data_IF_201399694549
#
_entry.id   IF_201399694549
#
_cell.length_a   1.000
_cell.length_b   1.000
_cell.length_c   1.000
_cell.angle_alpha   90.00
_cell.angle_beta   90.00
_cell.angle_gamma   90.00
#
_symmetry.space_group_name_H-M   'P 1'
#
loop_
_entity.id
_entity.type
_entity.pdbx_description
1 polymer ?
#
# COMPACT_ATOMS: atom_id res chain seq x y z
N UNK A 1 -74.72 -24.61 9.29
CA UNK A 1 -74.74 -25.25 10.79
C UNK A 1 -73.49 -25.82 11.26
N UNK A 2 -72.80 -24.99 12.13
CA UNK A 2 -71.37 -25.59 11.60
C UNK A 2 -71.48 -26.08 13.60
N UNK A 3 -70.99 -26.85 13.70
CA UNK A 3 -70.95 -27.77 14.90
C UNK A 3 -70.36 -26.59 16.10
N UNK A 4 -70.85 -26.35 17.14
CA UNK A 4 -70.06 -25.42 18.26
C UNK A 4 -68.95 -26.22 18.99
N UNK A 5 -68.26 -25.34 18.65
CA UNK A 5 -66.87 -26.15 20.00
C UNK A 5 -67.41 -26.30 20.99
N UNK A 6 -66.49 -27.38 21.48
CA UNK A 6 -66.94 -27.37 23.08
C UNK A 6 -66.40 -26.77 24.41
N UNK A 7 -67.40 -25.69 24.96
CA UNK A 7 -67.14 -24.96 25.97
C UNK A 7 -66.86 -25.38 27.00
N UNK A 8 -65.82 -25.85 27.04
CA UNK A 8 -64.69 -26.11 28.39
C UNK A 8 -63.38 -24.86 28.65
N UNK A 9 -63.34 -24.40 29.28
CA UNK A 9 -61.76 -23.31 29.11
C UNK A 9 -60.43 -24.27 28.51
N UNK A 10 -60.41 -24.20 28.06
CA UNK A 10 -59.13 -24.76 27.38
C UNK A 10 -57.94 -24.16 28.55
N UNK A 11 -57.54 -24.68 29.67
CA UNK A 11 -56.27 -24.48 30.16
C UNK A 11 -55.07 -24.12 29.57
N UNK A 12 -55.07 -24.89 28.70
CA UNK A 12 -54.01 -25.09 27.74
C UNK A 12 -53.31 -24.15 27.14
N UNK A 13 -54.65 -23.93 26.09
CA UNK A 13 -54.63 -22.50 24.99
C UNK A 13 -54.64 -20.88 26.39
N UNK A 14 -55.27 -21.29 27.26
CA UNK A 14 -55.05 -20.24 28.14
C UNK A 14 -53.72 -19.72 28.62
N UNK A 15 -53.01 -20.98 28.94
CA UNK A 15 -51.68 -20.87 29.45
C UNK A 15 -50.44 -20.53 28.56
N UNK A 16 -50.58 -21.25 27.41
CA UNK A 16 -49.88 -20.45 25.82
C UNK A 16 -50.18 -19.37 25.65
N UNK A 17 -51.38 -18.79 25.86
CA UNK A 17 -52.06 -17.19 25.30
C UNK A 17 -51.37 -16.40 26.65
N UNK A 18 -51.47 -16.68 27.91
CA UNK A 18 -50.83 -16.14 29.08
C UNK A 18 -48.88 -16.05 29.47
N UNK A 19 -47.89 -17.14 28.67
CA UNK A 19 -47.11 -17.09 29.07
C UNK A 19 -45.94 -16.65 28.02
N UNK A 20 -46.54 -16.60 26.49
CA UNK A 20 -46.23 -16.19 25.33
C UNK A 20 -46.44 -14.94 24.57
N UNK A 21 -45.60 -14.30 24.15
CA UNK A 21 -46.10 -13.13 23.37
C UNK A 21 -46.81 -14.02 21.79
N UNK A 22 -47.81 -14.02 21.35
CA UNK A 22 -47.82 -14.81 19.64
C UNK A 22 -47.68 -13.59 19.18
N UNK A 23 -47.24 -13.61 18.03
CA UNK A 23 -47.32 -13.20 16.48
C UNK A 23 -47.85 -14.05 15.74
N UNK A 24 -49.08 -13.88 14.66
CA UNK A 24 -48.78 -15.03 13.83
C UNK A 24 -48.54 -14.10 12.39
N UNK A 25 -48.03 -15.20 11.34
CA UNK A 25 -47.63 -14.93 10.09
C UNK A 25 -47.86 -15.88 9.29
N UNK A 26 -48.37 -16.13 8.03
CA UNK A 26 -49.15 -17.20 7.60
C UNK A 26 -47.99 -16.90 6.19
N UNK A 27 -47.52 -17.98 6.11
CA UNK A 27 -46.44 -18.41 4.88
C UNK A 27 -47.27 -19.49 3.86
N UNK A 28 -47.22 -19.01 2.38
CA UNK A 28 -48.03 -19.85 1.86
C UNK A 28 -46.56 -20.73 1.33
N UNK A 29 -47.00 -21.76 0.60
CA UNK A 29 -46.41 -23.09 -0.21
C UNK A 29 -45.14 -22.10 -0.92
N UNK A 30 -43.82 -22.62 -0.57
CA UNK A 30 -42.71 -21.98 -1.52
C UNK A 30 -43.01 -22.55 -3.63
N UNK A 31 -43.44 -23.43 -3.49
CA UNK A 31 -43.84 -24.38 -4.99
C UNK A 31 -44.73 -25.14 -5.25
N UNK A 32 -45.51 -25.09 -6.00
CA UNK A 32 -46.84 -25.86 -6.61
C UNK A 32 -46.51 -27.38 -6.56
N UNK A 33 -44.80 -27.44 -6.45
CA UNK A 33 -44.12 -28.80 -7.37
C UNK A 33 -43.61 -29.60 -6.16
N UNK A 34 -44.31 -30.47 -5.12
CA UNK A 34 -44.03 -31.02 -4.23
C UNK A 34 -42.53 -32.34 -4.29
N UNK A 35 -42.31 -32.02 -6.03
CA UNK A 35 -41.30 -32.92 -6.09
C UNK A 35 -39.52 -31.89 -5.72
N UNK A 36 -39.93 -30.68 -5.83
CA UNK A 36 -38.77 -29.64 -5.69
C UNK A 36 -38.64 -29.28 -3.90
N UNK A 37 -39.38 -29.60 -3.37
CA UNK A 37 -39.45 -29.67 -1.68
C UNK A 37 -38.13 -29.79 -1.21
N UNK A 38 -37.29 -31.03 -1.48
CA UNK A 38 -35.93 -31.71 -1.39
C UNK A 38 -34.64 -30.57 -1.13
N UNK A 39 -35.39 -29.75 -2.38
CA UNK A 39 -33.98 -29.27 -3.21
C UNK A 39 -34.43 -27.21 -2.90
N UNK A 40 -35.50 -27.19 -1.96
CA UNK A 40 -36.08 -25.42 -1.68
C UNK A 40 -34.88 -24.72 -1.66
N UNK A 41 -33.64 -25.43 -1.07
CA UNK A 41 -32.01 -24.31 -0.72
C UNK A 41 -31.01 -24.04 -1.71
N UNK A 42 -31.57 -24.89 -3.08
CA UNK A 42 -30.63 -24.84 -3.98
C UNK A 42 -31.34 -24.05 -4.80
N UNK A 43 -33.14 -23.80 -5.18
CA UNK A 43 -33.82 -23.63 -6.30
C UNK A 43 -33.46 -21.71 -5.88
N UNK A 44 -33.34 -21.19 -7.35
CA UNK A 44 -33.40 -19.44 -7.07
C UNK A 44 -34.34 -18.97 -6.88
N UNK A 45 -34.87 -17.59 -6.38
CA UNK A 45 -35.94 -16.93 -6.04
C UNK A 45 -37.21 -16.91 -7.04
N UNK A 46 -36.45 -16.90 -8.16
CA UNK A 46 -37.36 -16.53 -9.74
C UNK A 46 -37.87 -17.76 -9.72
N UNK A 47 -37.94 -18.98 -9.26
CA UNK A 47 -38.55 -20.73 -9.26
C UNK A 47 -39.50 -20.78 -8.16
N UNK A 48 -39.51 -19.53 -7.34
CA UNK A 48 -40.38 -19.70 -5.77
C UNK A 48 -41.18 -18.86 -5.94
N UNK A 49 -42.58 -19.03 -5.57
CA UNK A 49 -44.07 -18.43 -5.77
C UNK A 49 -43.83 -16.89 -5.53
N UNK A 50 -44.32 -15.91 -5.78
CA UNK A 50 -44.10 -14.43 -5.50
C UNK A 50 -44.78 -14.07 -4.04
N UNK A 51 -45.72 -14.76 -3.78
CA UNK A 51 -46.43 -14.91 -2.74
C UNK A 51 -45.76 -14.93 -1.32
N UNK A 52 -44.74 -15.87 -1.69
CA UNK A 52 -43.64 -16.77 -0.80
C UNK A 52 -42.77 -15.98 -0.53
N UNK A 53 -42.00 -15.21 -1.14
CA UNK A 53 -40.94 -14.72 -1.63
C UNK A 53 -41.84 -13.39 -0.45
N UNK A 54 -42.69 -12.62 -0.87
CA UNK A 54 -42.98 -11.61 -0.54
C UNK A 54 -43.51 -12.11 1.34
N UNK A 55 -44.16 -12.74 1.29
CA UNK A 55 -44.47 -13.70 3.17
C UNK A 55 -43.40 -13.63 3.52
N UNK A 56 -42.40 -14.39 3.24
CA UNK A 56 -40.83 -14.25 3.72
C UNK A 56 -39.80 -13.28 4.40
N UNK A 57 -39.99 -12.29 3.17
CA UNK A 57 -39.82 -10.23 3.24
C UNK A 57 -40.21 -10.02 4.48
N UNK A 58 -41.66 -10.01 4.29
CA UNK A 58 -42.58 -9.68 5.51
C UNK A 58 -42.54 -10.36 6.96
N UNK A 59 -42.02 -11.39 6.73
CA UNK A 59 -41.79 -12.28 7.81
C UNK A 59 -40.03 -11.89 9.00
N UNK A 60 -39.48 -11.19 7.81
CA UNK A 60 -37.83 -10.83 8.17
C UNK A 60 -37.46 -9.87 8.73
N UNK A 61 -38.44 -8.83 8.11
CA UNK A 61 -39.14 -7.34 8.71
C UNK A 61 -40.03 -6.97 10.34
N UNK A 62 -40.64 -8.07 9.92
CA UNK A 62 -41.69 -8.23 11.80
C UNK A 62 -40.49 -8.97 12.52
N UNK A 63 -39.63 -9.68 12.20
CA UNK A 63 -38.53 -10.68 12.93
C UNK A 63 -37.52 -9.61 13.83
N UNK A 64 -37.11 -8.49 12.66
CA UNK A 64 -36.08 -7.63 12.81
C UNK A 64 -36.43 -6.33 13.72
N UNK A 65 -37.81 -5.78 13.25
CA UNK A 65 -38.58 -5.29 14.09
C UNK A 65 -38.57 -5.70 15.91
N UNK A 66 -39.11 -7.07 15.94
CA UNK A 66 -39.42 -7.24 17.08
C UNK A 66 -38.11 -7.63 18.52
N UNK A 67 -37.10 -8.08 17.30
CA UNK A 67 -36.09 -8.24 17.48
C UNK A 67 -35.15 -6.74 18.34
N UNK A 68 -35.33 -5.43 17.61
CA UNK A 68 -35.18 -4.18 17.93
C UNK A 68 -35.33 -3.86 19.65
N UNK A 69 -36.78 -4.33 19.67
CA UNK A 69 -37.38 -4.15 21.16
C UNK A 69 -36.68 -5.69 22.38
N UNK A 70 -36.25 -6.15 21.71
CA UNK A 70 -35.83 -7.36 22.72
C UNK A 70 -34.70 -6.95 23.60
N UNK A 71 -34.57 -7.53 25.00
CA UNK A 71 -33.27 -7.13 26.04
C UNK A 71 -32.55 -7.89 25.36
N UNK A 72 -31.10 -7.39 24.86
CA UNK A 72 -29.95 -8.14 24.25
C UNK A 72 -29.44 -8.74 25.85
N UNK A 73 -29.35 -10.22 25.25
CA UNK A 73 -28.57 -11.36 25.99
C UNK A 73 -27.73 -11.63 25.19
N UNK A 74 -26.07 -11.36 26.25
CA UNK A 74 -24.54 -11.89 25.95
C UNK A 74 -24.62 -13.54 25.36
N UNK A 75 -23.60 -13.59 24.54
CA UNK A 75 -23.48 -14.92 24.56
C UNK A 75 -22.98 -15.83 25.63
N UNK A 76 -22.29 -14.98 26.10
CA UNK A 76 -21.91 -15.58 27.58
C UNK A 76 -22.82 -16.23 28.83
N UNK A 77 -23.79 -15.16 28.63
CA UNK A 77 -25.16 -15.22 29.44
C UNK A 77 -25.75 -16.10 28.76
N UNK A 78 -25.97 -16.25 27.47
CA UNK A 78 -26.87 -17.54 26.98
C UNK A 78 -26.21 -18.91 27.72
N UNK A 79 -24.65 -19.09 27.01
CA UNK A 79 -24.36 -20.18 27.70
C UNK A 79 -24.46 -20.37 29.22
N UNK A 80 -24.82 -19.86 30.02
CA UNK A 80 -24.74 -20.14 31.28
C UNK A 80 -26.11 -20.25 31.72
N UNK A 81 -27.19 -19.87 31.29
CA UNK A 81 -29.09 -20.48 30.76
C UNK A 81 -28.69 -21.53 30.22
N UNK A 82 -28.03 -22.11 28.97
CA UNK A 82 -28.06 -23.26 28.37
C UNK A 82 -27.58 -24.34 29.67
N UNK A 83 -26.87 -23.43 30.01
CA UNK A 83 -25.48 -24.97 31.35
C UNK A 83 -26.85 -25.18 32.50
N UNK A 84 -27.65 -24.21 32.75
CA UNK A 84 -28.46 -24.32 33.91
C UNK A 84 -29.82 -24.78 33.19
N UNK A 85 -30.35 -24.76 32.25
CA UNK A 85 -31.66 -25.85 31.67
C UNK A 85 -30.76 -26.83 31.27
N UNK A 86 -29.65 -27.60 30.75
CA UNK A 86 -29.30 -28.61 30.52
C UNK A 86 -28.97 -29.54 31.65
N UNK A 87 -27.90 -29.05 33.07
CA UNK A 87 -28.75 -29.51 34.29
C UNK A 87 -29.97 -30.28 34.73
N UNK A 88 -30.75 -28.45 35.13
CA UNK A 88 -31.99 -29.54 35.20
C UNK A 88 -32.71 -30.71 34.18
N UNK A 89 -32.97 -30.95 32.99
CA UNK A 89 -33.22 -31.96 32.40
C UNK A 89 -32.00 -32.68 32.69
N UNK A 90 -31.40 -32.97 32.88
CA UNK A 90 -30.18 -34.05 33.05
C UNK A 90 -30.41 -34.64 34.84
N UNK A 91 -30.50 -33.59 35.19
CA UNK A 91 -30.47 -34.33 36.87
C UNK A 91 -31.93 -34.25 37.47
N UNK A 92 -32.74 -33.49 36.90
CA UNK A 92 -34.15 -33.46 37.29
C UNK A 92 -34.00 -32.49 38.87
N UNK A 93 -33.08 -31.44 39.06
CA UNK A 93 -32.93 -30.71 40.17
C UNK A 93 -32.31 -29.53 40.10
N UNK A 94 -33.03 -28.66 40.44
CA UNK A 94 -32.48 -27.43 39.89
C UNK A 94 -31.31 -27.08 41.21
N UNK A 95 -30.09 -26.47 40.23
CA UNK A 95 -28.86 -26.35 40.93
C UNK A 95 -29.02 -24.70 41.11
N UNK A 96 -29.23 -24.50 42.73
CA UNK A 96 -29.10 -22.95 43.14
C UNK A 96 -28.20 -22.77 42.99
N UNK A 97 -26.44 -23.13 42.56
CA UNK A 97 -25.18 -22.27 42.62
C UNK A 97 -25.18 -21.98 40.95
N UNK A 98 -25.64 -23.03 40.44
CA UNK A 98 -25.56 -22.71 38.55
C UNK A 98 -26.63 -21.72 38.12
N UNK A 99 -27.85 -21.45 38.92
CA UNK A 99 -28.87 -20.71 38.39
C UNK A 99 -27.72 -18.98 39.14
N UNK A 100 -27.14 -19.08 40.25
CA UNK A 100 -26.47 -17.94 41.05
C UNK A 100 -25.72 -17.94 39.98
N UNK A 101 -24.48 -18.17 39.02
CA UNK A 101 -23.53 -18.11 38.47
C UNK A 101 -24.38 -18.00 37.12
N UNK A 102 -25.25 -18.24 36.77
CA UNK A 102 -25.82 -17.39 35.48
C UNK A 102 -26.19 -16.27 35.34
N UNK A 103 -26.91 -15.88 36.41
CA UNK A 103 -27.53 -14.74 36.87
C UNK A 103 -26.38 -13.41 37.39
N UNK A 104 -25.65 -14.16 37.99
CA UNK A 104 -23.91 -13.41 38.75
C UNK A 104 -23.42 -12.82 36.39
N UNK A 105 -22.79 -13.70 36.15
CA UNK A 105 -22.33 -13.52 34.97
C UNK A 105 -23.38 -12.90 34.13
N UNK A 106 -24.92 -12.92 33.61
CA UNK A 106 -25.43 -11.87 33.25
C UNK A 106 -25.33 -10.71 33.57
N UNK A 107 -25.27 -10.07 34.82
CA UNK A 107 -25.43 -8.72 35.79
C UNK A 107 -23.70 -8.33 35.40
N UNK A 108 -22.61 -9.31 35.54
CA UNK A 108 -21.32 -8.84 35.08
C UNK A 108 -21.56 -8.24 33.56
N UNK A 109 -21.98 -9.04 33.08
CA UNK A 109 -22.15 -8.80 31.40
C UNK A 109 -22.91 -7.37 30.89
N UNK A 110 -23.93 -7.17 31.74
CA UNK A 110 -24.90 -6.12 31.63
C UNK A 110 -23.32 -4.59 31.69
N UNK A 111 -22.94 -4.90 33.16
CA UNK A 111 -22.37 -3.68 33.45
C UNK A 111 -21.21 -3.39 33.03
N UNK A 112 -20.48 -4.53 32.37
CA UNK A 112 -19.68 -4.37 31.63
C UNK A 112 -19.86 -3.66 30.32
N UNK A 113 -21.05 -3.68 29.43
CA UNK A 113 -21.54 -3.32 28.24
C UNK A 113 -22.25 -1.87 28.42
N UNK A 114 -22.49 -1.87 29.47
CA UNK A 114 -23.28 -0.26 30.05
C UNK A 114 -21.70 0.58 30.43
N UNK A 115 -20.77 0.27 30.81
CA UNK A 115 -19.51 0.44 31.11
C UNK A 115 -18.51 0.52 29.42
N UNK A 116 -18.47 -0.09 28.57
CA UNK A 116 -18.29 0.36 27.31
C UNK A 116 -19.13 1.45 26.64
N UNK A 117 -20.33 1.27 26.60
CA UNK A 117 -21.28 2.48 26.15
C UNK A 117 -20.66 3.48 26.40
N UNK A 118 -20.86 3.86 28.39
CA UNK A 118 -20.69 5.12 29.09
C UNK A 118 -19.30 6.07 28.76
N UNK A 119 -18.43 4.84 28.44
CA UNK A 119 -16.93 5.20 27.70
C UNK A 119 -17.10 6.14 26.59
N UNK A 120 -17.74 4.89 25.57
CA UNK A 120 -17.86 5.44 24.23
C UNK A 120 -18.44 7.15 23.83
N UNK A 121 -19.76 7.04 24.53
CA UNK A 121 -20.46 8.15 24.92
C UNK A 121 -19.71 9.68 25.43
N UNK A 122 -19.12 9.19 26.52
CA UNK A 122 -17.72 10.00 27.25
C UNK A 122 -16.62 10.53 26.31
N UNK A 123 -16.36 9.73 25.14
CA UNK A 123 -15.24 9.49 24.49
C UNK A 123 -15.67 10.66 23.43
N UNK A 124 -17.00 10.51 23.03
CA UNK A 124 -17.31 11.06 21.38
C UNK A 124 -17.05 10.09 20.48
N UNK A 125 -16.71 10.99 19.50
CA UNK A 125 -16.55 10.46 17.91
C UNK A 125 -15.09 9.43 17.86
N UNK A 126 -14.66 8.33 17.66
CA UNK A 126 -13.32 7.28 17.50
C UNK A 126 -12.93 8.12 16.44
N UNK A 127 -11.59 8.25 16.32
CA UNK A 127 -10.54 8.42 17.06
C UNK A 127 -10.68 9.66 17.77
N UNK A 128 -10.22 9.07 19.06
CA UNK A 128 -10.09 10.45 19.75
C UNK A 128 -8.74 10.21 21.07
N UNK A 129 -8.24 11.41 21.88
CA UNK A 129 -7.34 11.49 22.44
C UNK A 129 -7.49 11.53 23.71
N UNK A 130 -8.71 11.58 23.62
CA UNK A 130 -9.32 11.55 25.83
C UNK A 130 -9.96 10.17 26.19
N UNK A 131 -10.06 9.64 25.18
CA UNK A 131 -10.72 8.03 25.63
C UNK A 131 -10.10 7.38 26.82
N UNK A 132 -8.99 7.58 27.48
CA UNK A 132 -8.24 7.14 28.92
C UNK A 132 -9.13 7.74 30.21
N UNK A 133 -9.44 9.01 30.07
CA UNK A 133 -10.05 9.78 30.67
C UNK A 133 -12.15 9.67 30.61
N UNK A 134 -11.95 9.11 29.51
CA UNK A 134 -13.53 8.59 29.28
C UNK A 134 -13.80 7.53 30.24
N UNK A 135 -12.72 6.57 29.78
CA UNK A 135 -12.82 5.23 30.24
C UNK A 135 -12.57 5.37 31.81
N UNK A 136 -11.93 6.38 32.73
CA UNK A 136 -12.00 6.69 34.24
C UNK A 136 -13.02 7.13 34.86
N UNK A 137 -14.00 8.01 33.94
CA UNK A 137 -15.50 8.70 34.06
C UNK A 137 -16.57 7.69 34.06
N UNK A 138 -16.32 6.60 32.97
CA UNK A 138 -17.26 5.90 32.67
C UNK A 138 -17.10 4.94 33.84
N UNK A 139 -16.05 4.40 34.42
CA UNK A 139 -15.57 3.35 35.50
C UNK A 139 -16.78 4.15 36.75
N UNK A 140 -16.43 5.65 37.03
CA UNK A 140 -16.91 5.88 38.21
C UNK A 140 -18.66 6.11 37.89
N UNK A 141 -19.36 6.91 36.76
CA UNK A 141 -20.36 6.40 36.41
C UNK A 141 -21.14 5.60 36.67
N UNK A 142 -20.43 3.83 36.52
CA UNK A 142 -21.21 2.66 36.66
C UNK A 142 -21.17 2.16 38.27
N UNK A 143 -20.03 2.77 39.26
CA UNK A 143 -19.92 2.67 40.14
C UNK A 143 -21.10 2.75 41.34
N UNK A 144 -22.34 3.72 41.40
CA UNK A 144 -22.91 3.60 41.70
C UNK A 144 -24.30 2.18 41.17
N UNK A 145 -24.40 2.22 40.36
CA UNK A 145 -24.86 0.70 39.65
C UNK A 145 -24.27 -0.49 40.23
N UNK A 146 -22.96 -0.67 40.31
CA UNK A 146 -22.73 -1.77 40.23
C UNK A 146 -22.79 -1.78 42.35
N UNK A 147 -22.73 -0.74 42.79
CA UNK A 147 -22.95 -0.81 44.57
C UNK A 147 -24.29 -1.29 44.61
N UNK A 148 -25.23 -0.82 43.95
CA UNK A 148 -26.90 -0.85 44.12
C UNK A 148 -26.69 -2.63 43.62
N UNK A 149 -26.30 -3.08 42.35
CA UNK A 149 -26.34 -4.42 41.70
C UNK A 149 -25.77 -5.26 43.33
N UNK A 150 -24.98 -4.93 43.57
CA UNK A 150 -24.27 -5.64 44.82
C UNK A 150 -25.17 -5.72 46.41
N UNK A 151 -25.26 -4.80 46.76
CA UNK A 151 -26.54 -4.94 48.00
C UNK A 151 -27.41 -5.30 47.78
N UNK A 152 -28.46 -5.14 46.12
CA UNK A 152 -29.56 -5.75 45.96
C UNK A 152 -29.94 -7.56 46.15
N UNK A 153 -28.27 -8.11 45.57
CA UNK A 153 -28.49 -9.29 45.04
C UNK A 153 -27.13 -10.25 46.47
N UNK A 154 -27.12 -9.58 47.12
CA UNK A 154 -25.78 -9.68 48.17
C UNK A 154 -24.88 -10.54 48.13
N UNK A 155 -24.19 -9.76 46.49
CA UNK A 155 -22.99 -10.50 45.76
C UNK A 155 -21.55 -10.41 46.37
N UNK A 156 -20.72 -11.63 46.01
CA UNK A 156 -19.48 -11.36 46.92
C UNK A 156 -18.02 -10.77 46.03
N UNK A 157 -16.85 -11.32 46.90
CA UNK A 157 -15.67 -10.36 46.36
C UNK A 157 -15.28 -11.03 45.04
N UNK A 158 -15.78 -12.60 44.65
CA UNK A 158 -15.89 -13.27 43.50
C UNK A 158 -16.53 -12.60 42.30
N UNK A 159 -17.67 -12.00 42.29
CA UNK A 159 -18.21 -11.05 41.61
C UNK A 159 -17.25 -10.05 41.38
N UNK A 160 -16.85 -8.80 42.40
CA UNK A 160 -16.22 -7.81 41.78
C UNK A 160 -15.21 -7.93 40.89
N UNK A 161 -14.32 -9.31 41.62
CA UNK A 161 -13.34 -9.91 40.72
C UNK A 161 -13.13 -9.68 39.36
N UNK A 162 -14.27 -10.91 39.18
CA UNK A 162 -14.74 -11.10 37.65
C UNK A 162 -14.94 -9.63 36.71
N UNK A 163 -16.00 -8.44 37.30
CA UNK A 163 -16.85 -7.59 36.61
C UNK A 163 -15.30 -6.51 36.47
N UNK A 164 -14.50 -6.12 37.24
CA UNK A 164 -12.88 -5.70 37.09
C UNK A 164 -12.21 -6.14 36.30
N UNK A 165 -12.21 -7.93 36.10
CA UNK A 165 -11.63 -8.33 34.71
C UNK A 165 -11.98 -7.76 33.34
N UNK A 166 -13.28 -7.92 33.47
CA UNK A 166 -14.24 -7.67 32.41
C UNK A 166 -14.10 -6.28 31.97
N UNK A 167 -14.05 -5.44 32.83
CA UNK A 167 -13.62 -3.62 32.73
C UNK A 167 -12.56 -3.50 32.17
N UNK A 168 -11.36 -4.20 32.64
CA UNK A 168 -9.77 -4.11 31.97
C UNK A 168 -9.52 -4.73 30.67
N UNK A 169 -10.87 -5.93 30.64
CA UNK A 169 -10.74 -6.07 28.66
C UNK A 169 -11.79 -5.26 27.90
N UNK A 170 -12.24 -5.09 28.21
CA UNK A 170 -12.86 -3.98 27.74
C UNK A 170 -12.28 -2.86 27.49
N UNK A 171 -11.40 -2.06 28.51
CA UNK A 171 -10.38 -0.60 28.33
C UNK A 171 -9.46 -1.22 27.38
N UNK A 172 -9.14 -2.53 27.04
CA UNK A 172 -7.87 -2.85 26.87
C UNK A 172 -8.59 -2.78 24.85
N UNK A 173 -9.71 -3.37 24.79
CA UNK A 173 -10.31 -3.49 23.40
C UNK A 173 -10.91 -2.18 23.09
N UNK A 174 -10.89 -1.21 23.61
CA UNK A 174 -11.37 0.16 23.47
C UNK A 174 -10.18 1.08 23.27
N UNK A 175 -9.06 0.54 23.59
CA UNK A 175 -8.21 1.06 23.44
C UNK A 175 -7.07 0.76 22.14
N UNK A 176 -7.16 -0.66 21.98
CA UNK A 176 -6.84 -1.27 20.59
C UNK A 176 -7.41 -0.58 19.49
N UNK A 177 -9.14 -0.60 19.13
CA UNK A 177 -10.12 -0.33 18.35
C UNK A 177 -9.46 1.30 18.16
N UNK A 178 -9.39 2.19 18.89
CA UNK A 178 -9.07 3.84 18.76
C UNK A 178 -7.64 3.59 18.27
N UNK A 179 -6.57 2.94 18.75
CA UNK A 179 -5.29 2.93 17.88
C UNK A 179 -5.55 2.66 16.97
N UNK A 180 -5.84 1.43 16.13
CA UNK A 180 -6.10 0.67 15.04
C UNK A 180 -6.86 1.57 14.23
N UNK A 181 -7.96 2.39 14.33
CA UNK A 181 -8.39 4.01 13.83
C UNK A 181 -7.49 5.06 13.64
N UNK A 182 -7.23 5.51 14.74
CA UNK A 182 -5.48 6.41 14.29
C UNK A 182 -4.74 5.88 13.41
N UNK A 183 -4.25 5.07 13.58
CA UNK A 183 -3.26 4.41 12.50
C UNK A 183 -4.43 4.51 10.98
N UNK A 184 -5.00 4.13 10.86
CA UNK A 184 -6.05 4.01 9.60
C UNK A 184 -6.27 5.48 9.18
N UNK A 185 -6.32 6.56 10.25
CA UNK A 185 -6.30 7.87 9.61
C UNK A 185 -4.99 8.47 9.18
N UNK A 186 -3.87 8.33 9.93
CA UNK A 186 -2.50 7.90 9.69
C UNK A 186 -2.23 7.31 8.14
N UNK A 187 -2.66 6.56 8.10
CA UNK A 187 -2.17 6.01 6.63
C UNK A 187 -3.15 6.57 5.76
N UNK A 188 -4.53 7.27 5.64
CA UNK A 188 -4.96 7.89 4.52
C UNK A 188 -4.08 9.30 4.72
N UNK A 189 -3.64 9.74 5.38
CA UNK A 189 -2.95 10.96 5.29
C UNK A 189 -2.08 10.87 4.38
N UNK A 190 -1.03 9.37 4.59
CA UNK A 190 0.04 9.56 4.33
C UNK A 190 -0.31 8.31 2.31
N UNK A 191 -1.62 8.17 2.03
CA UNK A 191 -1.91 7.64 1.26
C UNK A 191 -2.04 9.03 0.16
N UNK A 192 -2.82 9.96 0.76
CA UNK A 192 -3.28 11.48 -0.07
C UNK A 192 -1.79 12.12 -0.09
N UNK A 193 -0.88 11.99 1.17
CA UNK A 193 0.32 13.12 0.14
C UNK A 193 1.19 12.18 -0.27
N UNK A 194 1.21 10.97 -0.71
CA UNK A 194 1.84 9.83 -1.81
C UNK A 194 1.06 10.16 -3.18
N UNK A 195 -0.02 10.49 -2.73
CA UNK A 195 -0.61 10.85 -4.20
C UNK A 195 -0.59 12.01 -4.94
N UNK A 196 -0.57 12.97 -4.17
CA UNK A 196 -0.61 14.37 -4.33
C UNK A 196 0.65 15.42 -4.23
N UNK A 197 1.40 14.79 -3.29
CA UNK A 197 2.86 15.48 -3.09
C UNK A 197 4.03 14.53 -4.75
N UNK A 198 5.13 15.32 -4.13
CA UNK A 198 6.07 14.82 -4.81
C UNK A 198 6.62 13.49 -4.47
N UNK A 199 7.49 13.42 -5.30
CA UNK A 199 8.30 11.61 -4.71
C UNK A 199 9.35 11.53 -3.51
N UNK A 200 9.00 12.87 -2.86
CA UNK A 200 10.09 13.02 -1.23
C UNK A 200 8.33 13.68 -0.44
N UNK A 201 7.79 12.93 0.28
CA UNK A 201 6.55 13.71 0.91
C UNK A 201 6.40 12.88 2.24
N UNK A 202 7.70 12.28 2.67
CA UNK A 202 7.80 11.97 4.14
C UNK A 202 8.37 13.86 4.82
N UNK A 203 8.65 14.38 4.63
CA UNK A 203 9.12 15.83 4.98
C UNK A 203 7.64 16.73 4.95
N UNK A 204 6.83 16.64 4.44
CA UNK A 204 5.14 16.78 5.02
C UNK A 204 4.56 15.93 5.57
N UNK A 205 5.37 14.60 6.04
CA UNK A 205 4.08 13.60 6.93
C UNK A 205 5.23 14.78 8.09
N UNK A 206 6.08 14.31 8.39
CA UNK A 206 6.74 14.71 8.86
C UNK A 206 6.12 16.26 10.09
N UNK A 207 6.16 17.08 9.54
CA UNK A 207 5.20 18.50 10.35
C UNK A 207 3.59 17.64 10.59
N UNK A 208 2.81 16.75 10.01
CA UNK A 208 1.57 16.59 10.54
C UNK A 208 1.70 15.74 12.07
N UNK A 209 3.44 14.96 12.59
CA UNK A 209 3.44 13.86 13.42
C UNK A 209 2.91 14.83 14.58
N UNK A 210 3.23 15.97 15.01
CA UNK A 210 2.71 16.98 15.83
C UNK A 210 1.25 17.00 16.61
N UNK A 211 0.93 17.05 15.17
CA UNK A 211 -0.73 17.32 15.12
C UNK A 211 -1.83 16.25 15.33
N UNK A 212 -1.25 15.00 15.00
CA UNK A 212 -1.54 13.64 15.87
C UNK A 212 -1.41 13.00 17.09
N UNK A 213 -0.26 13.94 17.61
CA UNK A 213 0.44 13.41 18.86
C UNK A 213 -0.62 14.81 20.12
N UNK A 214 -0.97 15.79 19.49
CA UNK A 214 -2.15 16.93 19.76
C UNK A 214 -3.46 16.38 19.71
N UNK A 215 -3.73 15.71 18.85
CA UNK A 215 -4.89 15.52 18.92
C UNK A 215 -5.60 14.10 19.45
N UNK A 216 -4.63 12.77 19.36
CA UNK A 216 -4.88 12.16 19.58
C UNK A 216 -3.81 11.29 20.86
N UNK A 217 -3.10 12.15 21.25
CA UNK A 217 -2.00 12.15 22.52
C UNK A 217 -1.16 10.55 22.79
N UNK A 218 -2.27 9.32 23.45
CA UNK A 218 -1.45 8.57 24.09
C UNK A 218 -1.58 7.36 23.02
N UNK A 219 -2.40 7.50 22.27
CA UNK A 219 -2.82 6.53 21.20
C UNK A 219 -2.34 6.57 20.32
N UNK A 220 -1.67 7.80 19.54
CA UNK A 220 -0.82 7.96 18.18
C UNK A 220 0.87 7.74 18.99
N UNK A 221 0.77 7.62 20.45
CA UNK A 221 2.34 7.68 20.69
C UNK A 221 2.80 5.84 20.39
N UNK A 222 1.43 5.17 20.94
CA UNK A 222 1.43 3.98 20.82
C UNK A 222 1.93 3.36 19.64
N UNK A 223 1.37 3.89 18.82
CA UNK A 223 1.27 3.39 17.17
C UNK A 223 2.19 4.38 16.39
N UNK A 224 3.07 5.18 16.62
CA UNK A 224 3.95 6.09 16.43
C UNK A 224 4.84 5.69 15.44
N UNK A 225 5.38 4.24 16.09
CA UNK A 225 6.59 3.30 15.17
C UNK A 225 6.11 2.48 13.86
N UNK A 226 4.52 2.45 13.70
CA UNK A 226 3.91 1.60 13.10
C UNK A 226 3.54 2.71 12.04
N UNK A 227 3.03 3.99 12.69
CA UNK A 227 3.15 5.07 11.49
C UNK A 227 3.83 5.40 10.57
N UNK A 228 5.10 5.05 11.33
CA UNK A 228 6.64 5.59 10.41
C UNK A 228 7.10 4.65 9.62
N UNK A 229 6.75 3.33 10.07
CA UNK A 229 7.48 2.60 9.25
C UNK A 229 6.65 2.49 8.39
N UNK A 230 5.01 2.49 8.16
CA UNK A 230 4.33 2.47 6.76
C UNK A 230 4.30 3.44 5.96
N UNK A 231 4.85 4.71 6.50
CA UNK A 231 5.18 6.03 5.35
C UNK A 231 6.25 5.70 5.08
N UNK A 232 7.42 5.54 6.05
CA UNK A 232 9.02 4.79 5.30
C UNK A 232 8.49 3.78 3.97
N UNK A 233 7.52 2.72 4.04
CA UNK A 233 7.53 1.63 2.94
C UNK A 233 6.42 2.51 1.67
N UNK A 234 5.62 3.45 2.01
CA UNK A 234 4.92 4.30 0.78
C UNK A 234 5.34 4.85 0.54
N UNK A 235 6.93 5.88 1.06
CA UNK A 235 7.99 6.34 0.10
C UNK A 235 8.80 5.19 -0.72
N UNK A 236 9.36 4.27 0.09
CA UNK A 236 9.69 3.56 -1.12
C UNK A 236 9.09 2.68 -2.28
N UNK A 237 7.71 2.76 -1.62
CA UNK A 237 7.14 2.00 -3.06
C UNK A 237 6.46 3.25 -3.84
N UNK A 238 6.84 4.38 -3.84
CA UNK A 238 6.42 6.04 -4.68
C UNK A 238 8.16 6.26 -5.32
N UNK A 239 8.91 6.03 -4.59
CA UNK A 239 10.19 6.29 -5.52
C UNK A 239 10.54 5.76 -6.46
N UNK A 240 10.27 4.13 -6.63
CA UNK A 240 10.28 3.09 -7.43
C UNK A 240 9.66 3.52 -8.88
N UNK A 241 8.39 3.77 -8.85
CA UNK A 241 7.37 4.84 -9.50
C UNK A 241 7.77 6.41 -10.06
N UNK A 242 8.76 6.75 -9.51
CA UNK A 242 8.76 8.90 -9.49
C UNK A 242 10.17 9.14 -9.94
N UNK A 243 11.31 7.89 -9.62
CA UNK A 243 12.72 8.54 -9.66
C UNK A 243 13.02 7.58 -11.14
N UNK A 244 12.75 8.26 -12.62
CA UNK A 244 13.03 7.98 -13.79
C UNK A 244 14.34 8.24 -14.50
N UNK A 245 14.66 7.75 -15.32
CA UNK A 245 16.16 7.91 -15.54
C UNK A 245 16.12 8.99 -16.23
N UNK A 246 15.36 9.69 -16.99
CA UNK A 246 16.01 11.25 -17.22
C UNK A 246 15.96 12.11 -15.73
N UNK A 247 15.54 12.23 -14.76
CA UNK A 247 15.66 12.45 -13.07
C UNK A 247 17.55 12.10 -12.77
N UNK A 248 17.80 11.26 -13.48
CA UNK A 248 19.46 11.23 -13.32
C UNK A 248 19.94 11.46 -14.28
N UNK A 249 19.63 11.50 -15.43
CA UNK A 249 20.56 12.19 -16.76
C UNK A 249 20.64 13.31 -16.91
N UNK A 250 19.90 14.47 -16.58
CA UNK A 250 19.62 15.66 -16.87
C UNK A 250 20.70 16.07 -16.34
N UNK A 251 21.13 16.56 -14.58
CA UNK A 251 22.20 16.85 -14.23
C UNK A 251 23.57 16.49 -14.69
N UNK A 252 23.84 15.30 -15.38
CA UNK A 252 24.73 14.31 -15.82
C UNK A 252 25.27 15.40 -17.44
N UNK A 253 23.88 15.80 -18.34
CA UNK A 253 23.89 15.93 -19.62
C UNK A 253 24.94 16.95 -19.96
N UNK A 254 25.25 18.15 -19.24
CA UNK A 254 25.96 19.23 -19.60
C UNK A 254 27.34 18.43 -19.36
N UNK A 255 27.99 18.07 -18.75
CA UNK A 255 29.19 17.05 -17.95
C UNK A 255 29.41 16.46 -18.88
N UNK A 256 28.64 15.41 -19.78
CA UNK A 256 28.98 14.77 -20.95
C UNK A 256 28.80 15.43 -22.30
N UNK A 257 27.97 16.23 -22.58
CA UNK A 257 27.77 17.08 -23.32
C UNK A 257 29.17 17.69 -23.68
N UNK A 258 29.90 18.44 -23.05
CA UNK A 258 31.19 18.81 -22.88
C UNK A 258 31.80 18.20 -23.82
N UNK A 259 32.70 17.33 -23.58
CA UNK A 259 33.69 16.90 -24.57
C UNK A 259 33.14 16.39 -25.65
N UNK A 260 31.90 15.95 -25.80
CA UNK A 260 31.58 15.63 -27.45
C UNK A 260 31.53 17.14 -27.85
N UNK A 261 31.14 18.65 -27.64
CA UNK A 261 31.28 19.72 -28.11
C UNK A 261 32.73 20.36 -28.45
N UNK A 262 33.64 19.43 -27.48
CA UNK A 262 34.62 20.01 -27.72
C UNK A 262 35.90 19.25 -28.73
N UNK A 263 34.82 17.93 -28.90
CA UNK A 263 35.66 17.59 -29.89
C UNK A 263 35.11 17.74 -31.41
N UNK A 264 33.97 18.58 -31.70
CA UNK A 264 32.99 19.47 -33.00
C UNK A 264 34.08 20.36 -33.22
N UNK A 265 34.41 21.35 -31.87
CA UNK A 265 34.63 22.58 -32.20
C UNK A 265 36.18 22.61 -32.45
N UNK A 266 36.78 22.00 -32.19
CA UNK A 266 38.47 21.54 -32.59
C UNK A 266 38.45 21.50 -34.30
N UNK A 267 37.31 21.31 -35.35
CA UNK A 267 37.14 21.04 -36.51
C UNK A 267 36.40 22.77 -37.20
N UNK A 268 36.60 23.93 -36.16
CA UNK A 268 36.18 24.88 -36.44
C UNK A 268 34.37 25.39 -36.25
N UNK A 269 34.41 26.21 -35.49
CA UNK A 269 33.02 26.62 -34.87
C UNK A 269 31.68 26.84 -35.89
N UNK A 270 31.92 27.58 -36.65
CA UNK A 270 30.44 27.37 -37.73
C UNK A 270 30.48 26.03 -38.17
N UNK A 271 31.34 25.36 -38.96
CA UNK A 271 31.25 23.94 -39.27
C UNK A 271 31.27 23.07 -38.19
N UNK A 272 31.88 22.76 -36.85
CA UNK A 272 31.26 22.36 -35.97
C UNK A 272 29.62 22.34 -35.38
N UNK A 273 29.27 23.77 -35.33
CA UNK A 273 27.61 23.79 -35.49
C UNK A 273 26.68 23.27 -35.97
N UNK A 274 27.09 23.35 -37.17
CA UNK A 274 26.47 22.68 -38.17
C UNK A 274 26.16 21.43 -38.14
N UNK A 275 27.48 20.53 -38.04
CA UNK A 275 27.59 19.30 -38.22
C UNK A 275 26.82 18.92 -36.49
N UNK A 276 27.17 19.27 -35.51
CA UNK A 276 26.28 18.95 -34.53
C UNK A 276 25.07 19.17 -34.45
N UNK A 277 24.21 19.87 -35.10
CA UNK A 277 22.86 20.35 -35.59
C UNK A 277 22.57 18.94 -36.41
N UNK A 278 23.40 18.87 -37.61
CA UNK A 278 22.74 17.57 -37.97
C UNK A 278 22.56 16.24 -37.84
N UNK A 279 24.05 16.32 -36.86
CA UNK A 279 23.61 14.92 -36.07
C UNK A 279 22.53 14.43 -34.70
N UNK A 280 23.01 15.60 -34.20
CA UNK A 280 21.62 16.25 -33.60
C UNK A 280 20.20 15.73 -34.16
N UNK A 281 19.64 15.93 -35.06
CA UNK A 281 18.64 16.08 -35.49
C UNK A 281 18.53 14.31 -36.03
N UNK A 282 19.62 13.99 -36.65
CA UNK A 282 19.71 12.17 -36.94
C UNK A 282 19.10 11.62 -36.13
N UNK A 283 20.19 12.09 -34.72
CA UNK A 283 20.13 11.17 -33.12
C UNK A 283 18.19 11.71 -32.85
N UNK A 284 17.95 12.41 -32.87
CA UNK A 284 16.45 12.51 -32.46
C UNK A 284 15.73 12.06 -33.39
N UNK A 285 15.64 12.07 -34.60
CA UNK A 285 14.97 10.94 -35.53
C UNK A 285 14.89 9.77 -35.29
N UNK A 286 16.08 9.14 -35.59
CA UNK A 286 16.16 7.66 -35.05
C UNK A 286 15.81 7.72 -33.75
N UNK A 287 16.06 8.19 -32.77
CA UNK A 287 15.18 8.18 -30.98
C UNK A 287 13.71 8.01 -31.44
N UNK A 288 13.41 9.03 -32.40
CA UNK A 288 11.96 8.99 -32.14
C UNK A 288 11.27 7.88 -32.56
N UNK A 289 12.13 7.20 -33.83
CA UNK A 289 11.75 6.22 -34.24
C UNK A 289 11.37 4.74 -33.54
N UNK A 290 12.75 4.66 -32.97
CA UNK A 290 12.99 3.03 -32.44
C UNK A 290 11.85 4.14 -30.75
N UNK A 291 11.26 4.61 -30.01
CA UNK A 291 10.39 4.98 -29.10
C UNK A 291 9.14 4.67 -29.48
N UNK A 292 9.04 5.17 -31.05
CA UNK A 292 7.68 4.82 -31.67
C UNK A 292 7.29 3.51 -32.01
N UNK A 293 8.27 2.64 -32.62
CA UNK A 293 8.74 1.10 -32.14
C UNK A 293 8.50 0.32 -30.75
N UNK A 294 8.78 0.62 -29.93
CA UNK A 294 8.69 0.24 -28.77
C UNK A 294 10.07 -0.42 -28.11
N UNK A 295 11.40 -0.01 -29.41
CA UNK A 295 12.46 -0.82 -29.29
C UNK A 295 13.53 -0.28 -28.81
N UNK A 296 13.29 0.75 -28.02
CA UNK A 296 14.41 1.50 -27.51
C UNK A 296 14.97 0.98 -26.81
N UNK A 297 16.39 0.39 -26.37
CA UNK A 297 17.18 0.13 -24.74
C UNK A 297 16.71 0.48 -23.47
N UNK A 298 16.16 0.08 -22.79
CA UNK A 298 16.09 0.13 -21.40
C UNK A 298 17.34 1.58 -20.69
N UNK A 299 18.73 2.21 -21.43
CA UNK A 299 19.17 2.48 -20.72
C UNK A 299 19.10 4.01 -21.91
N UNK A 300 18.55 3.77 -22.87
CA UNK A 300 18.17 5.19 -23.84
C UNK A 300 16.50 5.73 -23.31
N UNK A 301 15.53 5.33 -22.69
CA UNK A 301 14.38 5.10 -22.40
C UNK A 301 14.51 6.52 -21.29
N UNK A 302 13.86 7.67 -21.82
CA UNK A 302 14.35 8.51 -20.51
C UNK A 302 12.59 8.54 -19.45
N UNK A 303 12.14 7.31 -19.52
CA UNK A 303 10.72 6.84 -18.27
C UNK A 303 10.85 6.07 -17.63
N UNK A 304 12.56 5.49 -18.06
CA UNK A 304 12.51 4.00 -17.74
C UNK A 304 12.83 3.99 -15.85
N UNK A 305 12.32 3.09 -15.21
CA UNK A 305 12.05 3.15 -13.80
C UNK A 305 13.33 2.44 -13.02
N UNK A 306 14.37 3.28 -13.29
CA UNK A 306 16.14 2.95 -13.00
C UNK A 306 15.67 2.33 -11.43
N UNK A 307 15.16 2.72 -10.79
CA UNK A 307 15.41 2.05 -8.74
C UNK A 307 14.12 0.67 -8.81
N UNK A 308 12.77 0.35 -9.92
CA UNK A 308 12.50 -0.59 -9.56
C UNK A 308 14.13 -1.52 -10.15
N UNK A 309 14.58 -1.61 -11.15
CA UNK A 309 15.21 -2.91 -11.53
C UNK A 309 16.76 -2.87 -10.86
N UNK A 310 17.27 -1.46 -10.11
CA UNK A 310 18.58 -1.78 -9.24
C UNK A 310 18.32 -1.69 -7.83
N UNK A 311 17.75 -2.79 -6.97
CA UNK A 311 17.53 -2.50 -5.83
C UNK A 311 18.80 -1.86 -4.56
N UNK A 312 19.86 -2.11 -5.52
CA UNK A 312 21.02 -1.28 -4.59
C UNK A 312 20.76 0.08 -4.46
N UNK A 313 20.31 0.64 -5.39
CA UNK A 313 20.44 2.34 -5.34
C UNK A 313 19.42 2.70 -5.27
N UNK A 314 18.07 1.88 -4.75
CA UNK A 314 17.82 1.91 -4.08
C UNK A 314 17.87 2.39 -2.50
N UNK A 315 18.65 1.16 -1.96
CA UNK A 315 18.96 1.57 -0.76
C UNK A 315 19.73 2.63 0.21
N UNK A 316 20.82 2.77 -1.66
CA UNK A 316 21.52 3.91 -1.50
C UNK A 316 21.19 5.56 -1.16
N UNK A 317 19.56 5.36 -2.17
CA UNK A 317 18.90 6.95 -2.25
C UNK A 317 17.96 6.68 -0.64
N UNK A 318 17.50 6.00 -0.41
CA UNK A 318 16.67 5.74 0.69
C UNK A 318 17.76 5.99 2.06
N UNK A 319 19.04 6.01 1.88
CA UNK A 319 20.13 5.72 3.61
C UNK A 319 20.55 7.49 3.10
N UNK A 320 20.45 7.68 1.77
CA UNK A 320 20.88 9.38 1.70
C UNK A 320 20.19 9.73 2.73
N UNK A 321 20.73 11.07 3.11
CA UNK A 321 20.12 12.22 3.70
C UNK A 321 18.50 12.72 2.92
N UNK A 322 17.41 13.35 3.51
CA UNK A 322 16.45 14.19 2.11
C UNK A 322 17.02 15.48 2.15
N UNK A 323 18.02 15.37 1.27
CA UNK A 323 18.56 16.24 0.74
C UNK A 323 17.12 16.79 -0.25
N UNK A 324 17.37 17.89 -1.01
CA UNK A 324 16.24 17.78 -2.09
C UNK A 324 17.35 17.74 -3.30
N UNK A 325 17.01 16.60 -3.60
CA UNK A 325 17.57 15.72 -5.05
C UNK A 325 17.49 16.42 -6.36
N UNK A 326 16.17 17.08 -6.97
CA UNK A 326 16.05 17.77 -7.48
C UNK A 326 17.14 19.42 -7.76
N UNK A 327 17.31 19.89 -5.86
CA UNK A 327 18.06 21.24 -6.28
C UNK A 327 19.10 20.96 -6.58
N UNK A 328 20.57 19.52 -5.73
CA UNK A 328 21.40 19.21 -6.21
C UNK A 328 21.68 18.92 -7.34
N UNK A 329 20.78 18.35 -8.03
CA UNK A 329 20.31 18.15 -9.62
C UNK A 329 20.33 19.33 -10.40
N UNK A 330 19.53 20.38 -10.43
CA UNK A 330 19.32 21.48 -10.76
C UNK A 330 20.64 22.44 -10.90
N UNK A 331 21.10 22.12 -9.41
CA UNK A 331 22.33 23.48 -9.24
C UNK A 331 23.67 22.69 -9.98
N UNK A 332 23.86 21.41 -10.08
CA UNK A 332 24.56 20.62 -10.43
C UNK A 332 24.84 20.84 -12.19
N UNK A 333 23.66 20.78 -12.53
CA UNK A 333 23.23 20.92 -14.19
C UNK A 333 23.29 22.24 -14.59
N UNK A 334 23.19 23.58 -13.70
CA UNK A 334 23.59 24.93 -14.07
C UNK A 334 24.93 25.16 -13.88
N UNK A 335 25.74 24.91 -12.99
CA UNK A 335 27.17 24.64 -13.42
C UNK A 335 28.18 24.14 -14.23
N UNK A 336 27.57 22.80 -15.00
CA UNK A 336 27.07 22.15 -15.89
C UNK A 336 27.50 23.41 -17.29
N UNK A 337 26.07 23.63 -17.47
CA UNK A 337 26.18 24.54 -18.12
C UNK A 337 26.97 26.00 -18.64
N UNK A 338 27.36 26.68 -17.46
CA UNK A 338 27.72 28.07 -16.97
C UNK A 338 29.00 27.57 -17.40
N UNK A 339 29.68 26.30 -16.78
CA UNK A 339 31.05 25.31 -17.75
C UNK A 339 30.86 25.60 -19.18
N UNK A 340 29.89 24.96 -19.98
CA UNK A 340 29.84 24.56 -21.37
C UNK A 340 29.89 26.35 -21.87
N UNK A 341 29.38 26.75 -21.54
CA UNK A 341 29.07 28.29 -21.86
C UNK A 341 30.35 29.23 -21.68
N UNK A 342 30.83 29.03 -20.52
CA UNK A 342 32.28 29.92 -20.55
C UNK A 342 33.43 29.20 -21.55
N UNK A 343 33.78 28.20 -21.69
CA UNK A 343 34.51 27.42 -22.29
C UNK A 343 34.39 27.78 -24.11
N UNK A 344 32.80 27.62 -24.33
CA UNK A 344 32.45 28.00 -25.65
C UNK A 344 32.82 29.57 -25.90
N UNK A 345 32.60 30.24 -24.78
CA UNK A 345 33.01 31.73 -25.16
C UNK A 345 34.45 32.06 -25.06
N UNK A 346 35.19 31.16 -24.34
CA UNK A 346 36.78 31.28 -24.45
C UNK A 346 37.45 31.08 -25.69
N UNK A 347 36.85 30.20 -26.15
CA UNK A 347 37.04 29.31 -27.74
C UNK A 347 36.62 30.10 -29.11
N UNK A 348 35.94 30.94 -28.60
CA UNK A 348 35.35 32.24 -29.72
C UNK A 348 36.38 33.10 -29.48
N UNK A 349 36.71 33.84 -28.39
CA UNK A 349 37.61 35.06 -28.26
C UNK A 349 38.55 34.85 -28.50
N UNK A 350 39.24 33.35 -28.72
CA UNK A 350 40.95 33.24 -28.23
C UNK A 350 41.30 33.77 -30.58
N UNK A 351 42.42 34.10 -30.12
CA UNK A 351 42.86 34.90 -31.68
C UNK A 351 43.10 33.52 -32.19
N UNK A 352 43.01 33.49 -33.97
CA UNK A 352 43.09 32.66 -34.98
C UNK A 352 44.79 31.93 -34.62
N UNK A 353 45.59 32.71 -33.92
CA UNK A 353 47.48 32.40 -33.78
C UNK A 353 47.69 31.10 -33.38
N UNK A 354 46.60 30.64 -32.55
CA UNK A 354 47.16 29.81 -31.63
C UNK A 354 46.69 27.98 -32.54
N UNK A 355 45.63 28.17 -33.73
CA UNK A 355 45.36 26.90 -34.05
C UNK A 355 45.95 26.06 -34.98
N UNK A 356 47.44 26.53 -35.22
CA UNK A 356 48.43 25.89 -36.12
C UNK A 356 48.63 24.53 -35.50
N UNK A 357 49.71 24.75 -34.30
CA UNK A 357 50.07 23.75 -33.74
C UNK A 357 49.14 22.59 -33.30
N UNK A 358 47.74 22.54 -33.13
CA UNK A 358 46.91 21.51 -33.01
C UNK A 358 46.48 20.56 -34.21
N UNK A 359 46.34 21.21 -35.57
CA UNK A 359 46.56 20.62 -36.95
C UNK A 359 47.88 19.79 -36.95
N UNK A 360 49.14 20.27 -36.90
CA UNK A 360 50.47 19.51 -36.97
C UNK A 360 50.12 17.85 -35.89
N UNK A 361 49.73 18.06 -35.07
CA UNK A 361 49.83 16.93 -34.02
C UNK A 361 48.54 15.98 -34.71
N UNK A 362 47.60 15.85 -35.30
CA UNK A 362 46.82 15.28 -36.13
C UNK A 362 47.39 15.26 -37.51
N UNK A 363 48.09 16.09 -37.88
CA UNK A 363 48.79 15.56 -39.59
C UNK A 363 49.78 14.70 -38.87
N UNK A 364 50.68 14.62 -37.94
CA UNK A 364 51.26 13.92 -37.66
C UNK A 364 51.10 12.27 -37.35
N UNK A 365 49.57 12.18 -36.93
CA UNK A 365 49.09 10.92 -36.69
C UNK A 365 48.66 10.26 -37.63
N UNK A 366 48.12 11.34 -38.67
CA UNK A 366 47.74 10.70 -40.01
C UNK A 366 48.80 10.40 -40.60
N UNK A 367 50.06 10.94 -40.46
CA UNK A 367 51.73 10.37 -41.47
C UNK A 367 51.98 9.72 -40.79
N UNK A 368 51.48 9.30 -39.32
CA UNK A 368 52.39 7.99 -39.20
C UNK A 368 51.37 6.92 -39.50
N UNK A 369 50.23 6.77 -39.44
CA UNK A 369 49.28 6.02 -39.35
C UNK A 369 49.63 5.58 -41.54
N UNK A 370 49.70 6.70 -42.15
CA UNK A 370 49.66 6.36 -43.45
C UNK A 370 51.10 5.62 -43.71
N UNK A 371 52.10 5.96 -42.93
CA UNK A 371 53.91 5.83 -42.85
C UNK A 371 53.39 4.10 -42.60
N UNK A 372 53.33 3.96 -41.42
CA UNK A 372 52.85 2.20 -41.17
C UNK A 372 52.22 1.47 -42.15
N UNK A 373 50.90 2.02 -42.41
CA UNK A 373 50.21 1.28 -44.11
C UNK A 373 51.01 1.09 -44.96
N UNK A 374 51.84 2.43 -45.58
CA UNK A 374 52.83 2.10 -46.76
C UNK A 374 53.78 0.82 -46.26
N UNK A 375 54.63 0.93 -44.93
CA UNK A 375 55.52 0.38 -44.86
C UNK A 375 55.06 -1.32 -44.65
N UNK A 376 53.75 -1.70 -44.22
CA UNK A 376 53.00 -3.21 -44.78
C UNK A 376 53.16 -3.54 -45.98
N UNK A 377 52.68 -2.05 -46.33
CA UNK A 377 52.48 -2.73 -48.22
C UNK A 377 53.84 -2.90 -49.62
N UNK A 378 54.69 -2.21 -48.30
CA UNK A 378 56.05 -2.50 -48.73
C UNK A 378 56.76 -3.71 -48.63
N UNK A 379 56.55 -4.33 -47.19
CA UNK A 379 57.25 -5.84 -47.30
C UNK A 379 56.13 -6.63 -47.78
N UNK A 380 54.74 -6.12 -47.96
CA UNK A 380 54.43 -7.16 -48.61
C UNK A 380 54.55 -7.34 -49.93
N UNK A 381 55.37 -6.93 -51.17
CA UNK A 381 55.45 -6.20 -52.12
C UNK A 381 56.66 -6.80 -52.34
N UNK A 382 57.69 -6.85 -51.35
CA UNK A 382 59.14 -7.47 -51.40
C UNK A 382 59.44 -8.70 -51.28
N UNK A 383 58.63 -9.10 -50.14
CA UNK A 383 57.90 -10.85 -50.08
C UNK A 383 57.02 -11.61 -51.26
N UNK A 384 56.56 -10.82 -51.31
CA UNK A 384 55.85 -11.49 -53.13
C UNK A 384 56.72 -11.29 -54.19
N UNK A 385 57.58 -10.50 -54.24
CA UNK A 385 58.88 -9.99 -55.68
C UNK A 385 60.10 -11.32 -55.09
N UNK A 386 60.27 -11.57 -53.56
CA UNK A 386 61.60 -12.32 -53.51
C UNK A 386 61.15 -13.97 -53.69
N UNK A 387 59.86 -14.24 -53.17
CA UNK A 387 58.91 -15.49 -53.35
C UNK A 387 59.06 -16.10 -54.71
N UNK A 388 58.79 -14.87 -55.99
CA UNK A 388 58.29 -14.88 -57.28
C UNK A 388 59.74 -15.11 -57.98
N UNK A 389 61.30 -14.47 -57.14
CA UNK A 389 62.22 -14.91 -57.55
C UNK A 389 62.61 -15.87 -57.27
N UNK A 390 62.26 -16.79 -56.09
CA UNK A 390 62.74 -17.56 -55.53
C UNK A 390 62.09 -18.50 -56.58
N UNK A 391 60.87 -19.07 -57.37
CA UNK A 391 60.27 -20.12 -57.73
C UNK A 391 60.79 -19.78 -58.72
N UNK A 392 61.37 -18.96 -59.59
CA UNK A 392 62.32 -18.38 -60.93
C UNK A 392 63.62 -19.18 -61.08
N UNK A 393 64.43 -19.23 -59.74
CA UNK A 393 65.79 -20.00 -59.56
C UNK A 393 65.69 -21.49 -59.65
N UNK A 394 63.97 -21.80 -58.50
CA UNK A 394 64.20 -23.04 -58.80
C UNK A 394 63.53 -24.01 -60.07
N UNK A 395 62.64 -23.01 -60.84
CA UNK A 395 62.49 -23.55 -62.44
C UNK A 395 63.58 -23.71 -63.03
N UNK A 396 64.94 -23.25 -62.90
CA UNK A 396 65.68 -22.85 -63.89
C UNK A 396 66.77 -23.72 -63.26
N UNK A 397 67.00 -24.33 -61.99
CA UNK A 397 67.68 -25.57 -62.05
C UNK A 397 66.98 -26.73 -62.38
N UNK A 398 65.99 -26.76 -62.30
CA UNK A 398 64.86 -28.68 -62.68
C UNK A 398 65.42 -28.57 -64.08
N UNK A 399 65.29 -27.09 -65.08
CA UNK A 399 66.28 -27.54 -66.44
C UNK A 399 67.16 -27.52 -66.93
N UNK A 400 68.16 -27.45 -65.77
CA UNK A 400 69.68 -28.14 -65.70
C UNK A 400 69.76 -29.11 -65.95
N UNK A 401 69.00 -29.65 -65.05
CA UNK A 401 69.19 -31.30 -64.62
C UNK A 401 68.44 -32.03 -65.53
N UNK A 402 67.68 -31.94 -66.89
CA UNK A 402 67.33 -32.93 -67.87
C UNK A 402 68.10 -32.55 -69.52
#
# INVERSE_FOLDING_TARGET
MWPSFPSREDKARERVRESFRHLIHEVPSATHDARQWPKLDQLADEELLPEYLQATSGLRELLSNELQHARPMQAASIAAHLRMYVDLVQSDHFSISLAREAFEDSHAAQLCEAFGAAAQDLAGEMPCGNLSSALDAAELAIQERQEAVMKDFHLDQAFLSRLKQCFQRKRQELELINQELVLAEWEKEVQQAASTGGCFFLSKLAASVPRYKQSYGAAFTKVEAKAKAYAQQMQRTRFTGCVVLRHLLLPILPWLAWPVINLYIRQGVLQAVLTMMLHGVVLAGVYSILQSLGRLPYYLDLEYPVLQHHSGLQELVLRAPQIPWAFLASASAFVGWIRVAWLFSVQIFRPVEVRTIGQLSNLELKLNTIMERSQADLKEKVVTAALDAALHIDGAELQRHR
#
